data_IF_771673310730
#
_entry.id   IF_771673310730
#
_cell.length_a   1.000
_cell.length_b   1.000
_cell.length_c   1.000
_cell.angle_alpha   90.00
_cell.angle_beta   90.00
_cell.angle_gamma   90.00
#
_symmetry.space_group_name_H-M   'P 1'
#
loop_
_entity.id
_entity.type
_entity.pdbx_description
1 polymer ?
#
# COMPACT_ATOMS: atom_id res chain seq x y z
N UNK A 1 21.19 -13.92 -48.86
CA UNK A 1 22.09 -13.54 -47.52
C UNK A 1 21.10 -11.90 -46.98
N UNK A 2 21.18 -11.21 -47.65
CA UNK A 2 20.54 -9.86 -47.01
C UNK A 2 19.20 -10.11 -46.53
N UNK A 3 18.39 -10.83 -47.14
CA UNK A 3 17.11 -10.45 -46.00
C UNK A 3 16.99 -11.48 -44.92
N UNK A 4 17.84 -12.72 -44.84
CA UNK A 4 18.50 -12.84 -42.98
C UNK A 4 18.80 -11.91 -42.21
N UNK A 5 20.15 -11.54 -42.84
CA UNK A 5 20.51 -10.26 -42.06
C UNK A 5 19.44 -9.09 -41.26
N UNK A 6 18.18 -8.46 -42.20
CA UNK A 6 17.34 -8.03 -41.63
C UNK A 6 16.38 -8.57 -40.89
N UNK A 7 16.28 -9.89 -41.00
CA UNK A 7 15.59 -10.20 -40.00
C UNK A 7 15.74 -10.64 -38.62
N UNK A 8 17.10 -10.56 -38.75
CA UNK A 8 18.22 -10.98 -37.39
C UNK A 8 18.19 -9.44 -36.64
N UNK A 9 18.57 -8.61 -37.54
CA UNK A 9 18.53 -7.02 -36.61
C UNK A 9 16.90 -6.69 -36.30
N UNK A 10 15.59 -7.15 -36.64
CA UNK A 10 14.70 -6.84 -36.42
C UNK A 10 14.52 -7.34 -34.79
N UNK A 11 15.19 -9.18 -35.15
CA UNK A 11 15.13 -9.68 -33.56
C UNK A 11 15.73 -8.93 -32.63
N UNK A 12 16.71 -8.21 -32.80
CA UNK A 12 17.34 -7.71 -31.51
C UNK A 12 16.97 -6.26 -30.97
N UNK A 13 15.94 -6.20 -31.55
CA UNK A 13 15.04 -4.73 -31.19
C UNK A 13 14.04 -5.11 -29.90
N UNK A 14 13.71 -6.85 -30.09
CA UNK A 14 12.75 -6.57 -29.10
C UNK A 14 12.74 -7.01 -27.37
N UNK A 15 14.21 -6.97 -27.49
CA UNK A 15 14.52 -7.49 -26.31
C UNK A 15 15.33 -6.32 -25.26
N UNK A 16 14.58 -5.18 -25.30
CA UNK A 16 14.68 -4.02 -24.53
C UNK A 16 13.64 -3.28 -23.76
N UNK A 17 13.16 -4.58 -23.35
CA UNK A 17 12.02 -4.03 -22.10
C UNK A 17 11.98 -5.29 -20.85
N UNK A 18 13.30 -5.42 -20.18
CA UNK A 18 13.10 -5.46 -18.53
C UNK A 18 13.33 -4.28 -18.13
N UNK A 19 12.43 -3.29 -17.73
CA UNK A 19 12.69 -2.33 -16.59
C UNK A 19 12.65 -3.38 -15.33
N UNK A 20 14.16 -3.00 -15.24
CA UNK A 20 14.61 -3.51 -13.75
C UNK A 20 14.24 -2.71 -12.88
N UNK A 21 13.46 -3.26 -11.69
CA UNK A 21 12.93 -2.71 -10.69
C UNK A 21 13.68 -1.53 -10.18
N UNK A 22 14.57 -0.97 -10.25
CA UNK A 22 15.18 0.16 -9.15
C UNK A 22 15.12 -0.99 -7.77
N UNK A 23 16.43 -1.04 -7.12
CA UNK A 23 15.61 -1.81 -5.69
C UNK A 23 15.55 -0.62 -4.51
N UNK A 24 15.92 0.64 -5.34
CA UNK A 24 15.89 1.36 -4.40
C UNK A 24 14.71 2.44 -4.70
N UNK A 25 13.86 2.61 -5.31
CA UNK A 25 12.07 1.94 -5.19
C UNK A 25 11.30 1.75 -4.62
N UNK A 26 10.71 2.54 -3.46
CA UNK A 26 9.35 2.08 -2.83
C UNK A 26 8.29 2.33 -2.89
N UNK A 27 6.82 2.22 -3.26
CA UNK A 27 5.62 2.74 -3.31
C UNK A 27 5.15 2.68 -2.21
N UNK A 28 4.29 3.40 -1.31
CA UNK A 28 3.64 3.45 -0.06
C UNK A 28 2.15 3.83 -0.70
N UNK A 29 0.91 2.74 -0.86
CA UNK A 29 -0.36 2.78 -0.65
C UNK A 29 -0.70 3.80 0.63
N UNK A 30 -1.83 4.79 0.23
CA UNK A 30 -2.41 4.93 1.51
C UNK A 30 -3.87 5.51 1.22
N UNK A 31 -4.78 5.84 2.32
CA UNK A 31 -5.79 5.93 2.03
C UNK A 31 -5.85 7.48 2.88
N UNK A 32 -7.19 8.49 2.86
CA UNK A 32 -6.99 9.73 3.09
C UNK A 32 -7.81 9.83 4.06
N UNK A 33 -7.10 9.07 4.93
CA UNK A 33 -7.63 9.49 6.19
C UNK A 33 -6.12 10.37 7.41
N UNK A 34 -6.71 11.24 7.95
CA UNK A 34 -5.91 11.59 8.90
C UNK A 34 -4.84 11.31 9.05
N UNK A 35 -4.68 10.01 10.19
CA UNK A 35 -3.61 9.42 10.70
C UNK A 35 -2.83 8.78 9.30
N UNK A 36 -3.68 8.11 8.58
CA UNK A 36 -3.24 7.52 7.33
C UNK A 36 -1.90 8.41 7.10
N UNK A 37 -2.64 9.13 6.47
CA UNK A 37 -1.17 10.48 5.61
C UNK A 37 -0.67 10.91 6.70
N UNK A 38 -0.48 11.02 7.90
CA UNK A 38 0.94 11.50 8.72
C UNK A 38 1.80 10.30 8.86
N UNK A 39 0.96 8.77 9.20
CA UNK A 39 2.09 7.80 9.45
C UNK A 39 2.55 7.66 7.89
N UNK A 40 2.38 7.77 6.49
CA UNK A 40 3.06 7.74 5.37
C UNK A 40 4.16 8.60 5.17
N UNK A 41 3.38 10.38 5.12
CA UNK A 41 4.76 10.94 5.03
C UNK A 41 5.94 10.87 6.30
N UNK A 42 5.38 10.63 7.33
CA UNK A 42 6.48 10.37 8.29
C UNK A 42 7.30 8.84 7.91
N UNK A 43 7.17 7.97 7.26
CA UNK A 43 7.31 6.82 6.95
C UNK A 43 8.60 7.13 5.30
N UNK A 44 7.75 8.13 4.56
CA UNK A 44 8.28 8.45 3.47
C UNK A 44 9.54 9.33 4.00
N UNK A 45 9.75 10.05 4.66
CA UNK A 45 10.78 10.74 5.15
C UNK A 45 11.80 10.30 5.80
N UNK A 46 11.79 9.47 6.44
CA UNK A 46 12.70 8.32 6.92
C UNK A 46 13.39 7.37 5.93
N UNK A 47 12.22 6.72 5.11
CA UNK A 47 13.00 5.73 4.00
C UNK A 47 13.71 6.96 2.79
N UNK A 48 13.47 8.23 2.56
CA UNK A 48 14.34 9.08 1.86
C UNK A 48 15.59 9.22 2.67
N UNK A 49 15.88 9.69 3.85
CA UNK A 49 16.70 9.79 4.51
C UNK A 49 17.66 8.47 4.48
N UNK A 50 17.10 7.35 4.30
CA UNK A 50 17.81 6.03 4.19
C UNK A 50 18.39 5.83 2.62
N UNK A 51 17.97 7.21 2.08
CA UNK A 51 18.52 6.67 0.21
C UNK A 51 17.66 6.13 -0.88
N UNK A 52 16.16 6.08 -0.38
CA UNK A 52 14.84 5.10 -1.12
C UNK A 52 13.98 6.39 -1.80
N UNK A 53 13.85 6.20 -3.37
CA UNK A 53 12.88 7.00 -4.04
C UNK A 53 11.95 6.55 -3.61
N UNK A 54 10.91 6.99 -3.07
CA UNK A 54 9.38 6.85 -2.58
C UNK A 54 8.33 7.46 -3.16
N UNK A 55 7.07 6.77 -3.69
CA UNK A 55 6.43 6.99 -4.54
C UNK A 55 5.17 6.73 -3.72
N UNK A 56 4.29 7.80 -3.68
CA UNK A 56 2.99 7.96 -2.63
C UNK A 56 2.01 7.45 -3.34
N UNK A 57 1.10 6.81 -3.77
CA UNK A 57 -0.16 6.14 -4.35
C UNK A 57 -1.14 6.18 -3.33
N UNK A 58 -2.30 7.07 -3.47
CA UNK A 58 -3.52 7.34 -2.97
C UNK A 58 -4.35 6.60 -3.14
N UNK A 59 -5.45 5.72 -2.78
CA UNK A 59 -6.78 5.39 -3.32
C UNK A 59 -7.45 4.84 -2.34
N UNK A 60 -8.58 4.05 -2.57
CA UNK A 60 -9.53 3.67 -1.43
C UNK A 60 -9.05 2.29 -0.83
N UNK A 61 -9.44 1.59 0.19
CA UNK A 61 -8.75 0.40 0.91
C UNK A 61 -8.59 -0.62 -0.24
N UNK A 62 -10.18 -0.75 -1.12
CA UNK A 62 -10.28 -2.24 -1.35
C UNK A 62 -8.60 -2.51 -2.74
N UNK A 63 -9.37 -1.02 -3.67
CA UNK A 63 -8.04 -0.88 -4.99
C UNK A 63 -6.23 -1.23 -4.29
N UNK A 64 -5.91 -0.25 -2.84
CA UNK A 64 -5.13 -0.53 -2.58
C UNK A 64 -4.32 -1.99 -1.69
N UNK A 65 -5.18 -2.68 -1.45
CA UNK A 65 -4.90 -4.17 -1.06
C UNK A 65 -4.72 -4.83 -2.34
N UNK A 66 -5.30 -4.72 -2.88
CA UNK A 66 -5.73 -5.28 -4.73
C UNK A 66 -4.43 -5.47 -5.57
N UNK A 67 -3.77 -4.17 -5.04
CA UNK A 67 -2.67 -3.62 -5.74
C UNK A 67 -1.34 -4.14 -4.77
N UNK A 68 -1.28 -4.27 -3.75
CA UNK A 68 -0.16 -4.93 -3.21
C UNK A 68 -0.27 -6.22 -3.05
N UNK A 69 -0.86 -6.93 -3.02
CA UNK A 69 -1.31 -8.17 -3.29
C UNK A 69 -0.52 -8.56 -4.73
N UNK A 70 -0.59 -7.95 -5.76
CA UNK A 70 -0.12 -8.05 -6.95
C UNK A 70 1.51 -7.59 -7.56
N UNK A 71 2.03 -7.05 -6.02
CA UNK A 71 3.38 -6.27 -6.02
C UNK A 71 3.65 -4.98 -6.85
N UNK A 72 2.53 -4.40 -6.88
CA UNK A 72 2.43 -3.22 -7.27
C UNK A 72 2.79 -1.33 -6.54
N UNK A 73 1.91 -2.44 -5.06
CA UNK A 73 2.43 -1.04 -4.05
C UNK A 73 3.28 -2.02 -3.06
N UNK A 74 4.16 -1.45 -2.36
CA UNK A 74 5.13 -1.96 -1.19
C UNK A 74 4.76 -2.34 -0.06
N UNK A 75 4.27 -0.91 0.63
CA UNK A 75 3.35 -0.53 1.80
C UNK A 75 2.20 -0.23 2.04
N UNK A 76 2.22 -0.80 3.24
CA UNK A 76 0.50 0.21 3.53
C UNK A 76 0.39 0.39 5.23
N UNK A 77 0.95 1.56 5.45
CA UNK A 77 1.45 2.42 7.37
C UNK A 77 -0.32 2.19 7.89
N UNK A 78 -1.56 1.96 7.29
CA UNK A 78 -2.61 2.41 7.96
C UNK A 78 -3.54 0.93 7.74
N UNK A 79 -3.52 -0.60 8.25
CA UNK A 79 -4.34 -1.14 8.49
C UNK A 79 -4.36 -1.49 9.47
N UNK A 80 -6.02 -1.40 9.84
CA UNK A 80 -6.83 -1.28 10.44
C UNK A 80 -7.39 -2.93 10.38
N UNK A 81 -6.77 -3.75 11.33
CA UNK A 81 -7.09 -4.98 11.81
C UNK A 81 -6.91 -5.11 13.39
N UNK A 82 -7.49 -6.35 13.66
CA UNK A 82 -8.45 -7.57 12.42
C UNK A 82 -9.86 -6.86 12.09
N UNK A 83 -10.42 -5.67 12.51
CA UNK A 83 -12.03 -5.58 12.26
C UNK A 83 -12.37 -5.21 10.83
N UNK A 84 -11.45 -3.73 10.89
CA UNK A 84 -12.30 -2.75 9.90
C UNK A 84 -11.83 -3.42 8.42
N UNK A 85 -10.74 -4.03 8.18
CA UNK A 85 -10.30 -4.58 6.60
C UNK A 85 -9.80 -6.04 6.86
N UNK A 86 -10.71 -6.85 7.63
CA UNK A 86 -10.58 -8.36 7.40
C UNK A 86 -11.24 -8.97 6.77
N UNK A 87 -11.85 -8.70 5.82
CA UNK A 87 -12.18 -8.77 4.49
C UNK A 87 -11.62 -9.01 3.42
N UNK A 88 -10.44 -7.45 3.61
CA UNK A 88 -9.33 -7.56 2.54
C UNK A 88 -8.00 -8.74 2.95
N UNK A 89 -8.08 -8.93 4.25
CA UNK A 89 -7.18 -9.61 4.52
C UNK A 89 -7.35 -11.38 4.29
N UNK A 90 -8.87 -11.31 4.17
CA UNK A 90 -9.28 -12.60 3.82
C UNK A 90 -8.86 -12.86 2.65
N UNK A 91 -9.28 -11.82 1.69
CA UNK A 91 -9.39 -12.55 0.05
C UNK A 91 -7.58 -12.17 -0.40
N UNK A 92 -6.95 -11.39 0.49
CA UNK A 92 -5.20 -10.72 -0.12
C UNK A 92 -4.38 -11.19 0.66
N UNK A 93 -4.82 -11.68 1.92
CA UNK A 93 -3.39 -12.24 2.98
C UNK A 93 -2.04 -13.12 2.35
N UNK A 94 -2.74 -13.92 2.02
CA UNK A 94 -1.69 -14.93 1.44
C UNK A 94 -0.49 -14.50 0.44
N UNK A 95 -0.94 -12.97 0.17
CA UNK A 95 0.12 -12.69 -0.67
C UNK A 95 0.42 -11.38 -0.07
N UNK A 96 0.29 -11.02 1.09
CA UNK A 96 0.54 -9.96 2.17
C UNK A 96 1.56 -10.41 3.75
N UNK A 97 2.14 -9.69 3.92
CA UNK A 97 2.62 -9.73 5.41
C UNK A 97 2.68 -8.78 5.99
N UNK A 98 2.12 -8.95 7.52
CA UNK A 98 2.09 -7.69 8.56
C UNK A 98 3.80 -7.89 9.32
N UNK A 99 4.33 -6.38 8.63
CA UNK A 99 4.80 -6.34 9.38
C UNK A 99 5.26 -6.02 10.83
N UNK A 100 4.42 -5.50 11.77
CA UNK A 100 3.74 -5.17 12.63
C UNK A 100 2.92 -4.45 13.23
N UNK A 101 2.63 -3.69 14.56
CA UNK A 101 1.87 -3.26 14.61
C UNK A 101 2.10 -1.91 15.31
N UNK A 102 1.23 -1.12 14.43
CA UNK A 102 1.61 0.47 14.59
C UNK A 102 1.01 1.42 16.01
N UNK A 103 0.11 0.99 16.46
CA UNK A 103 -0.89 1.30 17.33
C UNK A 103 -1.42 0.27 18.26
N UNK A 104 -1.20 0.04 19.26
CA UNK A 104 -2.07 -1.35 20.51
C UNK A 104 -3.70 -0.26 20.67
N UNK A 105 -4.03 -1.43 21.12
CA UNK A 105 -5.43 -0.94 22.22
C UNK A 105 -6.76 0.05 21.23
N UNK A 106 -6.14 0.60 20.00
CA UNK A 106 -7.27 0.71 19.02
C UNK A 106 -8.62 0.53 19.13
N UNK A 107 -9.48 1.05 19.51
CA UNK A 107 -10.89 1.31 19.89
C UNK A 107 -12.13 1.67 18.70
N UNK A 108 -12.79 0.96 18.13
CA UNK A 108 -14.17 1.39 17.31
C UNK A 108 -15.57 1.39 18.17
N UNK A 109 -15.55 3.08 18.36
CA UNK A 109 -17.14 2.76 19.51
C UNK A 109 -17.91 4.04 18.41
N UNK A 110 -18.96 4.54 18.93
CA UNK A 110 -19.90 5.67 19.23
C UNK A 110 -19.10 7.05 20.00
N UNK A 111 -19.45 7.70 19.59
CA UNK A 111 -18.24 8.86 20.18
C UNK A 111 -19.92 10.07 20.87
N UNK A 112 -20.31 10.04 21.88
CA UNK A 112 -20.90 10.94 22.02
C UNK A 112 -20.63 12.40 23.11
N UNK A 113 -21.05 13.56 23.07
CA UNK A 113 -20.55 14.73 23.92
C UNK A 113 -20.69 14.78 25.13
N UNK A 114 -20.32 14.64 25.69
CA UNK A 114 -20.81 14.72 27.19
C UNK A 114 -21.82 15.14 28.76
N UNK A 115 -22.21 16.00 27.96
CA UNK A 115 -23.70 16.26 27.85
C UNK A 115 -24.80 15.96 27.56
N UNK A 116 -24.23 14.39 26.83
CA UNK A 116 -25.69 13.36 25.74
C UNK A 116 -25.65 12.15 27.62
N UNK A 117 -26.42 12.30 28.05
CA UNK A 117 -26.75 11.43 28.89
C UNK A 117 -27.03 9.61 28.69
N UNK A 118 -26.88 9.24 27.62
CA UNK A 118 -26.95 8.06 26.76
C UNK A 118 -25.47 7.46 27.23
N UNK A 119 -25.37 6.25 27.68
CA UNK A 119 -24.56 5.38 27.79
C UNK A 119 -24.44 4.12 27.24
N UNK A 120 -25.46 3.68 26.05
CA UNK A 120 -25.85 2.25 25.52
C UNK A 120 -26.53 3.18 24.14
N UNK A 121 -26.32 2.38 23.56
CA UNK A 121 -27.46 2.57 21.70
C UNK A 121 -28.72 1.98 22.28
N UNK A 122 -29.04 1.00 23.39
CA UNK A 122 -30.58 0.67 23.71
C UNK A 122 -31.14 1.53 24.38
N UNK A 123 -30.43 2.38 24.56
CA UNK A 123 -31.68 4.08 25.28
C UNK A 123 -32.16 4.54 24.46
#
# INVERSE_FOLDING_TARGET
MKRIFYFLSFLLLLTSCSGKKDNKTISIGYINWDDGIALTHLVEVILEQQGYRVILKNADPAPIYATMARGKVDLLMDAWLPATQADYMKQYGKNLEILGEIYRNARIGLVVPDYVSMNSIEQ
#
